data_IF_477373014425
#
_entry.id   IF_477373014425
#
_cell.length_a   1.000
_cell.length_b   1.000
_cell.length_c   1.000
_cell.angle_alpha   90.00
_cell.angle_beta   90.00
_cell.angle_gamma   90.00
#
_symmetry.space_group_name_H-M   'P 1'
#
loop_
_entity.id
_entity.type
_entity.pdbx_description
1 polymer ?
#
# COMPACT_ATOMS: atom_id res chain seq x y z
N UNK A 1 -22.73 -22.79 -23.51
CA UNK A 1 -22.75 -23.65 -21.75
C UNK A 1 -21.09 -24.35 -21.20
N UNK A 2 -20.62 -23.93 -20.78
CA UNK A 2 -19.34 -24.44 -20.02
C UNK A 2 -19.08 -22.88 -19.13
N UNK A 3 -18.71 -22.93 -18.11
CA UNK A 3 -18.67 -22.07 -17.04
C UNK A 3 -17.17 -22.40 -16.94
N UNK A 4 -16.52 -20.95 -17.40
CA UNK A 4 -14.97 -20.94 -17.10
C UNK A 4 -14.83 -20.56 -15.63
N UNK A 5 -14.91 -21.52 -14.59
CA UNK A 5 -14.01 -21.08 -12.95
C UNK A 5 -13.27 -21.02 -12.98
N UNK A 6 -12.81 -19.38 -13.07
CA UNK A 6 -11.56 -19.06 -12.83
C UNK A 6 -10.61 -19.18 -11.17
N UNK A 7 -10.07 -19.97 -11.19
CA UNK A 7 -9.49 -20.42 -9.49
C UNK A 7 -8.73 -19.07 -9.43
N UNK A 8 -10.15 -19.03 -8.45
CA UNK A 8 -9.03 -17.46 -7.61
C UNK A 8 -8.40 -18.15 -6.38
N UNK A 9 -7.21 -18.16 -6.40
CA UNK A 9 -6.24 -17.78 -4.61
C UNK A 9 -6.97 -17.22 -4.07
N UNK A 10 -7.40 -18.44 -2.66
CA UNK A 10 -7.65 -17.64 -1.48
C UNK A 10 -7.42 -16.69 -0.86
N UNK A 11 -7.92 -15.33 -1.13
CA UNK A 11 -7.63 -14.22 -0.46
C UNK A 11 -7.31 -13.71 0.62
N UNK A 12 -6.65 -12.98 1.43
CA UNK A 12 -6.64 -12.50 2.69
C UNK A 12 -8.04 -12.67 3.49
N UNK A 13 -9.13 -12.24 3.04
CA UNK A 13 -10.65 -12.68 3.48
C UNK A 13 -10.99 -13.90 3.94
N UNK A 14 -10.65 -15.33 3.92
CA UNK A 14 -11.34 -16.29 4.49
C UNK A 14 -10.49 -16.54 5.60
N UNK A 15 -9.65 -16.39 5.85
CA UNK A 15 -8.60 -16.30 6.69
C UNK A 15 -8.96 -16.18 8.39
N UNK A 16 -9.59 -14.78 8.18
CA UNK A 16 -10.38 -14.12 9.46
C UNK A 16 -11.77 -13.82 10.02
N UNK A 17 -12.55 -14.77 8.98
CA UNK A 17 -13.83 -15.42 9.48
C UNK A 17 -14.00 -17.09 10.64
N UNK A 18 -13.22 -17.34 10.78
CA UNK A 18 -13.05 -18.49 11.29
C UNK A 18 -12.12 -18.79 12.60
N UNK A 19 -12.02 -17.62 12.63
CA UNK A 19 -11.04 -17.17 14.60
C UNK A 19 -11.80 -16.71 15.60
N UNK A 20 -12.84 -16.48 15.27
CA UNK A 20 -13.33 -16.60 17.22
C UNK A 20 -13.98 -17.99 17.86
N UNK A 21 -12.54 -18.38 18.19
CA UNK A 21 -12.53 -19.66 19.08
C UNK A 21 -11.29 -19.25 20.07
N UNK A 22 -11.99 -18.94 21.97
CA UNK A 22 -11.31 -18.15 22.31
C UNK A 22 -9.25 -18.94 22.34
N UNK A 23 -8.66 -17.60 21.98
CA UNK A 23 -7.82 -17.65 21.89
C UNK A 23 -6.83 -17.17 23.68
N UNK A 24 -6.58 -18.22 24.50
CA UNK A 24 -5.92 -18.18 25.92
C UNK A 24 -4.57 -16.90 25.56
N UNK A 25 -4.24 -16.03 26.09
CA UNK A 25 -3.20 -15.32 26.55
C UNK A 25 -2.18 -15.64 26.96
N UNK A 26 -1.68 -16.25 26.18
CA UNK A 26 -0.42 -16.69 27.16
C UNK A 26 1.07 -15.68 27.17
N UNK A 27 1.89 -15.26 27.91
CA UNK A 27 2.81 -14.63 28.12
C UNK A 27 3.80 -14.40 27.53
N UNK A 28 4.33 -13.73 26.30
CA UNK A 28 5.19 -13.61 25.41
C UNK A 28 6.54 -13.26 26.74
N UNK A 29 7.27 -14.67 26.64
CA UNK A 29 8.50 -14.58 27.16
C UNK A 29 9.31 -13.80 26.44
N UNK A 30 10.65 -13.42 26.72
CA UNK A 30 11.74 -13.03 25.86
C UNK A 30 12.36 -13.77 25.66
N UNK A 31 12.09 -14.33 24.21
CA UNK A 31 12.75 -15.20 23.21
C UNK A 31 14.47 -15.63 23.48
N UNK A 32 15.45 -16.53 24.37
CA UNK A 32 16.75 -16.34 23.55
C UNK A 32 16.58 -17.21 22.21
N UNK A 33 17.89 -17.04 21.25
CA UNK A 33 17.99 -17.27 20.32
C UNK A 33 17.12 -18.61 20.06
N UNK A 34 16.12 -19.01 18.61
CA UNK A 34 15.25 -19.33 19.01
C UNK A 34 15.33 -20.92 18.30
N UNK A 35 15.63 -21.67 19.70
CA UNK A 35 15.65 -23.38 19.59
C UNK A 35 14.98 -23.57 18.18
N UNK A 36 15.88 -24.21 17.02
CA UNK A 36 15.20 -25.01 15.74
C UNK A 36 15.64 -23.82 14.51
N UNK A 37 15.90 -22.91 14.71
CA UNK A 37 16.10 -21.86 13.59
C UNK A 37 17.37 -22.39 12.77
N UNK A 38 18.50 -22.92 13.56
CA UNK A 38 19.80 -23.36 12.79
C UNK A 38 19.37 -24.73 11.94
N UNK A 39 18.42 -25.81 12.46
CA UNK A 39 18.43 -26.97 12.37
C UNK A 39 16.93 -26.80 10.93
N UNK A 40 16.36 -25.64 10.91
CA UNK A 40 15.41 -25.22 9.98
C UNK A 40 16.53 -24.62 8.89
N UNK A 41 17.43 -23.85 9.13
CA UNK A 41 18.48 -22.96 8.11
C UNK A 41 18.88 -24.30 7.32
N UNK A 42 19.65 -25.49 7.62
CA UNK A 42 20.06 -26.42 7.33
C UNK A 42 19.28 -26.99 6.46
N UNK A 43 17.74 -27.59 7.03
CA UNK A 43 16.78 -27.78 5.76
C UNK A 43 16.91 -27.33 4.80
N UNK A 44 16.55 -26.03 5.07
CA UNK A 44 16.04 -25.23 4.11
C UNK A 44 17.39 -25.31 2.73
N UNK A 45 18.45 -24.96 3.42
CA UNK A 45 19.44 -25.32 2.34
C UNK A 45 19.65 -26.27 1.25
N UNK A 46 19.04 -27.45 1.56
CA UNK A 46 18.95 -28.20 0.80
C UNK A 46 18.02 -27.39 -0.51
N UNK A 47 16.76 -27.45 -0.02
CA UNK A 47 15.51 -26.59 -0.72
C UNK A 47 16.09 -25.80 -1.46
N UNK A 48 17.09 -24.54 -1.09
CA UNK A 48 17.49 -23.43 -1.81
C UNK A 48 18.28 -24.01 -3.00
N UNK A 49 19.32 -25.05 -2.61
CA UNK A 49 20.08 -25.45 -3.39
C UNK A 49 19.40 -26.14 -4.98
N UNK A 50 18.36 -26.80 -4.31
CA UNK A 50 17.56 -27.22 -5.11
C UNK A 50 16.84 -27.10 -6.36
N UNK A 51 16.74 -25.24 -5.78
CA UNK A 51 15.72 -24.11 -6.51
C UNK A 51 17.19 -23.77 -7.26
N UNK A 52 18.57 -24.38 -7.34
CA UNK A 52 19.57 -23.10 -8.28
C UNK A 52 20.34 -22.09 -7.71
N UNK A 53 19.80 -22.19 -6.37
CA UNK A 53 20.83 -21.05 -5.40
C UNK A 53 22.01 -21.52 -5.17
N UNK A 54 23.33 -20.52 -5.53
CA UNK A 54 25.04 -20.99 -5.23
C UNK A 54 24.95 -21.56 -4.05
N UNK A 55 25.98 -21.82 -4.35
CA UNK A 55 26.67 -21.97 -2.72
C UNK A 55 27.56 -20.67 -1.83
N UNK A 56 27.93 -20.37 -2.90
CA UNK A 56 28.61 -18.99 -2.81
C UNK A 56 27.75 -18.12 -2.18
N UNK A 57 25.82 -17.99 -2.66
CA UNK A 57 25.35 -16.74 -2.52
C UNK A 57 24.74 -17.57 -1.04
N UNK A 58 24.63 -18.73 -1.07
CA UNK A 58 23.91 -19.18 0.41
C UNK A 58 25.44 -18.88 1.52
N UNK A 59 26.09 -19.35 1.27
CA UNK A 59 27.12 -18.80 2.72
C UNK A 59 27.45 -17.79 3.16
N UNK A 60 27.46 -16.68 1.95
CA UNK A 60 27.73 -15.05 1.90
C UNK A 60 26.31 -14.57 2.76
N UNK A 61 24.95 -14.94 2.42
CA UNK A 61 23.80 -14.43 3.04
C UNK A 61 23.27 -15.29 4.25
N UNK A 62 23.52 -16.91 4.00
CA UNK A 62 22.30 -17.42 4.96
C UNK A 62 23.46 -18.22 5.54
N UNK A 63 24.57 -18.50 5.92
CA UNK A 63 25.40 -19.31 6.84
C UNK A 63 25.38 -18.73 8.56
N UNK A 64 25.13 -17.75 8.67
CA UNK A 64 25.71 -16.53 9.68
C UNK A 64 23.87 -15.49 9.96
N UNK A 65 23.11 -15.67 9.28
CA UNK A 65 22.03 -15.24 9.33
C UNK A 65 21.06 -15.66 10.88
N UNK A 66 21.05 -14.48 11.13
CA UNK A 66 19.64 -14.43 12.43
C UNK A 66 18.54 -14.03 12.02
N UNK A 67 17.27 -14.32 12.42
CA UNK A 67 16.33 -14.39 12.13
C UNK A 67 16.02 -12.54 12.89
N UNK A 68 14.91 -11.98 11.97
CA UNK A 68 14.71 -11.07 12.83
C UNK A 68 13.38 -11.14 13.31
N UNK A 69 13.21 -11.69 14.74
CA UNK A 69 11.74 -12.18 15.69
C UNK A 69 10.66 -10.51 15.58
N UNK A 70 11.27 -9.13 15.39
CA UNK A 70 10.53 -8.22 15.68
C UNK A 70 9.73 -7.67 14.29
N UNK A 71 9.83 -8.93 13.47
CA UNK A 71 8.48 -8.69 12.50
C UNK A 71 7.34 -8.96 12.92
N UNK A 72 7.24 -9.79 13.88
CA UNK A 72 6.09 -10.73 14.47
C UNK A 72 4.88 -9.87 15.09
N UNK A 73 5.90 -8.77 15.87
CA UNK A 73 5.09 -7.38 16.44
C UNK A 73 4.14 -6.60 15.45
N UNK A 74 4.47 -6.27 14.09
CA UNK A 74 4.08 -5.45 13.26
C UNK A 74 2.94 -6.58 12.80
N UNK A 75 2.79 -7.95 12.53
CA UNK A 75 2.10 -8.50 12.44
C UNK A 75 0.45 -8.52 12.49
N UNK A 76 0.40 -7.89 14.09
CA UNK A 76 -0.50 -7.90 14.94
C UNK A 76 -1.14 -6.40 14.99
N UNK A 77 -0.33 -5.52 13.92
CA UNK A 77 -0.76 -4.30 14.00
C UNK A 77 -1.08 -4.12 12.89
N UNK A 78 -2.25 -4.63 12.31
CA UNK A 78 -2.44 -3.69 11.04
C UNK A 78 -3.70 -2.67 11.20
N UNK A 79 -3.61 -1.59 11.16
CA UNK A 79 -4.47 -0.37 10.78
C UNK A 79 -5.51 -0.30 9.88
N UNK A 80 -5.10 -0.80 9.18
CA UNK A 80 -6.47 -1.18 7.98
C UNK A 80 -7.35 -1.87 8.15
N UNK A 81 -7.53 -2.36 9.50
CA UNK A 81 -8.88 -3.32 10.05
C UNK A 81 -9.33 -2.22 11.04
N UNK A 82 -8.93 -1.06 11.56
CA UNK A 82 -9.44 -0.64 12.61
C UNK A 82 -9.80 0.78 12.56
N UNK A 83 -9.52 1.57 11.23
CA UNK A 83 -9.46 2.94 10.97
C UNK A 83 -11.21 2.84 10.18
N UNK A 84 -11.93 4.36 10.06
CA UNK A 84 -12.75 3.77 9.19
C UNK A 84 -12.69 4.83 7.85
N UNK A 85 -13.36 3.93 6.47
CA UNK A 85 -12.70 4.01 5.33
C UNK A 85 -12.10 6.22 5.50
N UNK A 86 -13.15 7.22 5.43
CA UNK A 86 -12.64 8.38 5.76
C UNK A 86 -11.81 8.54 6.34
N UNK A 87 -10.70 8.27 7.70
CA UNK A 87 -9.98 8.26 7.78
C UNK A 87 -8.64 7.89 6.88
N UNK A 88 -9.01 6.62 6.97
CA UNK A 88 -8.44 6.03 6.06
C UNK A 88 -7.78 7.42 4.63
N UNK A 89 -8.77 7.62 3.84
CA UNK A 89 -8.74 8.50 2.78
C UNK A 89 -7.98 9.37 3.23
N UNK A 90 -8.32 10.37 4.31
CA UNK A 90 -7.61 10.99 4.27
C UNK A 90 -6.29 11.36 4.76
N UNK A 91 -5.96 9.99 5.69
CA UNK A 91 -4.66 9.70 5.58
C UNK A 91 -3.94 9.70 4.10
N UNK A 92 -4.36 8.84 3.62
CA UNK A 92 -3.85 8.63 2.12
C UNK A 92 -4.07 9.56 1.43
N UNK A 93 -4.78 10.18 1.22
CA UNK A 93 -5.08 11.52 0.28
C UNK A 93 -5.28 12.89 0.76
N UNK A 94 -3.73 13.08 1.41
CA UNK A 94 -3.56 14.04 2.03
C UNK A 94 -2.66 15.28 1.06
N UNK A 95 -3.04 16.71 2.46
CA UNK A 95 -2.68 17.50 0.74
C UNK A 95 -0.57 17.69 0.74
N UNK A 96 -0.18 17.28 1.61
CA UNK A 96 1.13 16.90 1.51
C UNK A 96 1.84 16.04 0.29
N UNK A 97 0.54 14.81 0.28
CA UNK A 97 0.94 13.62 -0.44
C UNK A 97 0.37 14.79 -1.98
N UNK A 98 -0.54 15.44 -2.03
CA UNK A 98 -0.97 15.98 -3.58
C UNK A 98 0.17 16.85 -3.64
N UNK A 99 0.72 17.45 -2.87
CA UNK A 99 1.45 18.70 -3.42
C UNK A 99 2.95 17.89 -3.58
N UNK A 100 3.30 16.99 -2.34
CA UNK A 100 4.74 16.21 -3.67
C UNK A 100 4.79 15.40 -4.63
N UNK A 101 2.93 14.88 -4.95
CA UNK A 101 2.86 14.41 -5.83
C UNK A 101 2.96 15.37 -7.05
N UNK A 102 2.71 16.16 -6.99
CA UNK A 102 2.73 17.42 -8.53
C UNK A 102 4.38 17.81 -8.45
N UNK A 103 4.76 17.67 -7.57
CA UNK A 103 6.85 17.79 -7.04
C UNK A 103 7.05 16.85 -8.16
N UNK A 104 6.88 15.95 -7.57
CA UNK A 104 7.79 14.59 -8.23
C UNK A 104 6.90 14.53 -9.75
N UNK A 105 5.59 14.75 -10.34
CA UNK A 105 5.31 14.75 -11.81
C UNK A 105 6.53 15.86 -12.44
N UNK A 106 6.16 17.00 -12.09
CA UNK A 106 7.17 18.16 -12.14
C UNK A 106 8.51 17.68 -12.64
N UNK A 107 8.99 17.04 -11.89
CA UNK A 107 10.76 16.88 -11.40
C UNK A 107 11.04 15.08 -12.63
N UNK A 108 9.53 14.80 -12.81
CA UNK A 108 9.92 13.40 -13.64
C UNK A 108 8.97 13.17 -14.92
N UNK A 109 8.75 14.55 -15.09
CA UNK A 109 7.53 14.81 -16.96
C UNK A 109 7.98 13.92 -17.76
N UNK A 110 9.63 13.50 -18.62
CA UNK A 110 9.60 12.91 -19.40
C UNK A 110 9.62 11.40 -18.96
N UNK A 111 9.44 10.85 -17.60
CA UNK A 111 9.76 9.38 -17.30
C UNK A 111 8.20 9.01 -17.46
N UNK A 112 7.12 9.68 -16.74
CA UNK A 112 5.77 9.57 -16.88
C UNK A 112 5.05 9.79 -18.29
N UNK A 113 5.58 10.69 -18.75
CA UNK A 113 5.52 10.82 -20.93
C UNK A 113 5.68 9.43 -21.25
N UNK A 114 6.71 9.02 -21.07
CA UNK A 114 7.13 7.61 -21.84
C UNK A 114 6.43 6.18 -21.11
N UNK A 115 6.55 6.05 -19.71
CA UNK A 115 5.81 5.31 -19.60
C UNK A 115 4.04 4.98 -19.63
N UNK A 116 3.52 5.67 -19.89
CA UNK A 116 2.25 6.39 -20.19
C UNK A 116 2.11 6.46 -21.73
N UNK A 117 2.84 6.23 -22.77
CA UNK A 117 3.27 6.15 -24.06
C UNK A 117 3.04 4.67 -24.23
N UNK A 118 4.33 3.87 -23.56
CA UNK A 118 4.76 2.61 -23.27
C UNK A 118 3.78 1.56 -23.02
N UNK A 119 3.44 2.00 -22.08
CA UNK A 119 2.14 0.65 -20.96
C UNK A 119 0.87 1.26 -21.34
N UNK A 120 0.41 2.59 -21.09
CA UNK A 120 -1.02 3.39 -21.48
C UNK A 120 -1.42 3.52 -19.75
N UNK A 121 -0.86 3.18 -19.02
CA UNK A 121 -1.12 3.64 -17.51
C UNK A 121 -0.95 4.89 -17.59
N UNK A 122 -2.33 5.48 -16.83
CA UNK A 122 -1.82 7.09 -16.43
C UNK A 122 -1.39 7.37 -15.59
N UNK A 123 -0.26 8.59 -15.29
CA UNK A 123 0.39 8.69 -14.68
C UNK A 123 0.15 9.02 -12.96
N UNK A 124 -1.51 9.40 -13.12
CA UNK A 124 -1.97 9.79 -11.75
C UNK A 124 -1.83 8.47 -11.24
N UNK A 125 -2.78 7.13 -11.51
CA UNK A 125 -2.19 5.95 -10.98
C UNK A 125 -0.53 6.05 -10.37
N UNK A 126 0.44 5.80 -11.10
CA UNK A 126 1.72 5.73 -10.64
C UNK A 126 2.12 6.85 -9.71
N UNK A 127 1.68 7.75 -10.12
CA UNK A 127 2.00 8.88 -8.72
C UNK A 127 1.66 8.30 -7.94
N UNK A 128 0.13 8.24 -7.57
CA UNK A 128 -0.08 7.95 -6.45
C UNK A 128 0.09 6.16 -5.77
N UNK A 129 0.75 5.16 -6.42
CA UNK A 129 1.05 3.98 -5.98
C UNK A 129 2.65 4.34 -5.45
N UNK A 130 3.15 5.31 -6.20
CA UNK A 130 4.32 5.95 -5.55
C UNK A 130 4.62 6.60 -4.48
N UNK A 131 3.84 7.38 -3.99
CA UNK A 131 3.07 8.57 -3.12
C UNK A 131 2.39 7.66 -1.86
N UNK A 132 1.96 6.10 -1.99
CA UNK A 132 1.45 5.79 -0.66
C UNK A 132 2.47 5.15 -0.66
N UNK A 133 3.38 4.12 -1.19
CA UNK A 133 4.45 2.76 -0.99
C UNK A 133 5.47 3.99 -0.35
N UNK A 134 6.36 4.12 -0.75
CA UNK A 134 7.76 5.01 -0.40
C UNK A 134 7.08 6.33 -0.25
N UNK A 135 6.32 7.34 -0.08
CA UNK A 135 6.39 8.94 -0.02
C UNK A 135 7.06 9.47 -1.47
N UNK A 136 6.99 9.11 -2.21
CA UNK A 136 7.59 9.33 -3.16
C UNK A 136 9.27 9.48 -3.38
N UNK A 137 9.67 8.28 -2.70
CA UNK A 137 11.17 7.63 -2.04
C UNK A 137 12.02 8.46 -1.21
N UNK A 138 11.08 9.52 -0.39
CA UNK A 138 11.61 10.01 0.31
C UNK A 138 12.54 9.16 1.48
N UNK A 139 14.32 9.47 1.31
CA UNK A 139 14.93 8.83 1.98
C UNK A 139 14.92 8.59 3.53
N UNK A 140 14.38 9.23 3.86
CA UNK A 140 14.01 9.55 5.62
C UNK A 140 13.15 8.14 5.86
N UNK A 141 11.92 8.13 4.99
CA UNK A 141 11.21 7.16 5.42
C UNK A 141 12.06 5.68 4.83
N UNK A 142 13.04 5.63 3.96
CA UNK A 142 13.63 4.73 3.54
C UNK A 142 14.48 4.22 4.73
N UNK A 143 15.54 5.08 5.25
CA UNK A 143 16.50 4.76 6.34
C UNK A 143 15.65 4.61 7.61
N UNK A 144 14.85 4.77 7.93
CA UNK A 144 14.02 4.98 9.34
C UNK A 144 12.87 3.55 9.46
N UNK A 145 12.58 3.50 8.18
CA UNK A 145 11.33 2.37 8.53
C UNK A 145 11.65 1.00 7.31
N UNK A 146 12.61 1.19 7.32
CA UNK A 146 13.38 0.09 6.18
C UNK A 146 14.58 -1.06 7.06
N UNK A 147 14.29 -2.44 6.91
CA UNK A 147 15.02 -3.17 7.75
C UNK A 147 15.93 -4.18 6.90
N UNK A 148 16.95 -4.65 6.89
CA UNK A 148 17.47 -5.86 6.36
C UNK A 148 16.60 -6.99 5.81
N UNK A 149 16.19 -7.11 4.75
CA UNK A 149 15.46 -8.39 3.64
C UNK A 149 15.44 -9.60 4.55
N UNK A 150 16.81 -9.81 4.14
CA UNK A 150 17.09 -11.48 4.80
C UNK A 150 16.49 -11.80 5.83
N UNK A 151 16.90 -11.24 7.33
CA UNK A 151 16.33 -11.55 8.34
C UNK A 151 15.36 -11.53 8.88
N UNK A 152 14.15 -10.84 8.20
CA UNK A 152 12.57 -10.05 7.97
C UNK A 152 12.29 -11.62 6.93
N UNK A 153 12.56 -12.09 5.88
CA UNK A 153 12.38 -12.96 5.64
C UNK A 153 12.23 -14.48 6.26
N UNK A 154 13.32 -14.67 6.34
CA UNK A 154 14.37 -15.84 7.19
C UNK A 154 13.41 -15.96 8.43
N UNK A 155 12.63 -15.15 9.20
CA UNK A 155 12.26 -15.34 10.35
C UNK A 155 10.82 -15.57 10.04
N UNK A 156 9.94 -15.10 9.11
CA UNK A 156 8.69 -15.57 8.43
C UNK A 156 8.66 -16.78 7.54
N UNK A 157 9.64 -17.23 6.86
CA UNK A 157 9.72 -18.20 6.21
C UNK A 157 10.04 -19.34 7.42
N UNK A 158 10.44 -19.18 8.43
CA UNK A 158 10.75 -20.37 10.02
C UNK A 158 9.57 -20.40 10.48
N UNK A 159 8.89 -19.15 10.83
CA UNK A 159 7.70 -19.32 12.31
C UNK A 159 6.52 -18.67 12.13
N UNK A 160 6.10 -18.46 10.50
CA UNK A 160 4.78 -17.75 9.83
C UNK A 160 3.84 -19.05 9.47
N UNK A 161 3.39 -20.15 10.53
CA UNK A 161 2.82 -21.33 9.75
C UNK A 161 1.86 -21.22 8.78
N UNK A 162 1.11 -20.21 8.71
CA UNK A 162 -0.23 -19.89 7.65
C UNK A 162 0.30 -19.55 6.07
N UNK A 163 1.44 -18.58 6.02
CA UNK A 163 1.82 -18.72 4.89
C UNK A 163 3.12 -19.21 4.73
N UNK A 164 4.14 -20.10 4.88
CA UNK A 164 5.55 -20.37 5.09
C UNK A 164 5.62 -21.05 4.12
N UNK A 165 5.31 -21.49 2.88
CA UNK A 165 5.58 -21.52 1.28
C UNK A 165 5.69 -20.52 0.86
N UNK A 166 5.00 -18.99 0.94
CA UNK A 166 4.92 -18.13 0.26
C UNK A 166 6.59 -17.25 0.70
N UNK A 167 6.42 -17.42 2.30
CA UNK A 167 7.82 -16.66 3.22
C UNK A 167 9.23 -17.63 2.26
N UNK A 168 9.29 -19.10 2.09
CA UNK A 168 10.32 -19.34 1.53
C UNK A 168 10.19 -19.58 0.32
N UNK A 169 9.08 -19.08 -0.47
CA UNK A 169 9.56 -18.83 -1.70
C UNK A 169 9.82 -17.17 -2.20
N UNK A 170 9.40 -16.06 -1.37
CA UNK A 170 10.37 -14.80 -1.50
C UNK A 170 11.71 -15.00 -0.98
N UNK A 171 12.10 -15.76 0.04
CA UNK A 171 13.18 -16.09 0.50
C UNK A 171 14.17 -16.16 -0.52
N UNK A 172 13.89 -17.46 -1.13
CA UNK A 172 14.41 -17.92 -2.35
C UNK A 172 14.56 -17.25 -3.27
N UNK A 173 13.64 -16.49 -3.79
CA UNK A 173 13.53 -15.35 -5.24
C UNK A 173 14.19 -13.52 -4.37
N UNK A 174 14.42 -14.00 -2.90
CA UNK A 174 15.77 -12.97 -2.72
C UNK A 174 16.57 -13.40 -2.85
N UNK A 175 17.38 -14.61 -2.63
CA UNK A 175 18.42 -15.05 -2.96
C UNK A 175 18.86 -15.12 -4.25
N UNK A 176 17.76 -15.48 -5.32
CA UNK A 176 18.49 -15.60 -6.62
C UNK A 176 18.64 -13.90 -7.09
N UNK A 177 18.08 -12.49 -6.64
CA UNK A 177 18.40 -11.79 -7.07
C UNK A 177 19.67 -11.00 -6.73
N UNK A 178 20.46 -11.95 -5.64
CA UNK A 178 21.55 -11.75 -4.90
C UNK A 178 22.68 -12.70 -5.71
N UNK A 179 22.45 -13.84 -5.97
CA UNK A 179 22.87 -14.65 -7.44
C UNK A 179 23.05 -14.40 -9.13
N UNK A 180 21.77 -13.53 -9.11
CA UNK A 180 22.02 -12.74 -10.16
C UNK A 180 22.71 -11.12 -10.15
N UNK A 181 23.84 -11.12 -9.15
CA UNK A 181 24.34 -9.56 -9.08
C UNK A 181 23.33 -8.47 -9.03
N UNK A 182 22.46 -8.97 -9.41
CA UNK A 182 21.20 -7.61 -9.26
C UNK A 182 21.29 -6.74 -8.43
N UNK A 183 21.64 -7.01 -6.76
CA UNK A 183 21.76 -6.52 -5.93
C UNK A 183 22.85 -7.42 -4.52
N UNK A 184 23.28 -6.65 -3.77
CA UNK A 184 24.03 -7.65 -3.02
C UNK A 184 23.25 -7.22 -1.52
N UNK A 185 23.09 -8.16 -0.15
CA UNK A 185 22.53 -8.35 0.89
C UNK A 185 22.33 -7.13 1.68
N UNK A 186 23.50 -6.13 1.55
CA UNK A 186 23.38 -4.97 2.62
C UNK A 186 22.73 -4.08 2.01
N UNK A 187 22.34 -4.07 0.80
CA UNK A 187 21.53 -3.26 -0.32
C UNK A 187 20.43 -3.68 -0.15
N UNK A 188 19.83 -4.93 -0.18
CA UNK A 188 18.57 -5.35 -0.29
C UNK A 188 17.91 -4.94 1.81
N UNK A 189 17.37 -3.71 1.67
CA UNK A 189 16.46 -2.98 2.65
C UNK A 189 15.02 -3.54 2.27
N UNK A 190 14.63 -3.24 3.34
CA UNK A 190 12.96 -3.27 2.69
C UNK A 190 11.69 -2.99 4.00
N UNK A 191 10.42 -3.12 3.92
CA UNK A 191 9.60 -3.50 4.79
C UNK A 191 9.95 -4.46 6.07
N UNK A 192 9.08 -4.84 7.16
CA UNK A 192 9.19 -6.04 7.78
C UNK A 192 8.57 -7.64 6.88
N UNK A 193 8.06 -7.69 5.90
CA UNK A 193 8.06 -8.29 5.50
C UNK A 193 8.27 -8.75 3.85
N UNK A 194 9.46 -7.58 3.69
CA UNK A 194 10.61 -7.66 2.89
C UNK A 194 10.29 -6.82 1.22
N UNK A 195 9.22 -6.54 1.25
CA UNK A 195 8.75 -5.32 -0.06
C UNK A 195 9.73 -4.30 -0.14
N UNK A 196 10.29 -4.11 -0.93
CA UNK A 196 11.38 -3.01 -1.61
C UNK A 196 11.08 -1.98 -2.44
N UNK A 197 11.92 -0.67 -1.67
CA UNK A 197 12.14 0.27 -2.68
C UNK A 197 11.20 0.81 -3.16
N UNK A 198 11.26 1.81 -4.44
CA UNK A 198 10.24 2.91 -4.85
C UNK A 198 8.26 2.43 -4.53
N UNK A 199 8.17 1.07 -5.53
CA UNK A 199 7.12 1.17 -5.22
C UNK A 199 6.78 -0.29 -4.32
N UNK A 200 7.45 -0.68 -3.40
CA UNK A 200 7.68 -1.84 -2.26
C UNK A 200 7.41 -3.20 -3.27
N UNK A 201 8.04 -3.52 -4.01
CA UNK A 201 8.18 -4.99 -4.63
C UNK A 201 9.08 -6.02 -3.46
N UNK A 202 8.04 -6.93 -3.58
CA UNK A 202 8.28 -8.03 -3.49
C UNK A 202 9.41 -9.16 -4.37
N UNK A 203 10.13 -9.37 -3.87
CA UNK A 203 11.44 -10.81 -4.53
C UNK A 203 11.09 -11.01 -5.61
N UNK A 204 9.59 -11.84 -5.59
CA UNK A 204 9.19 -12.15 -6.91
C UNK A 204 8.67 -11.37 -7.76
N UNK A 205 8.57 -9.80 -7.24
CA UNK A 205 8.08 -9.24 -8.48
C UNK A 205 9.32 -8.52 -8.76
N UNK A 206 10.79 -8.13 -8.39
CA UNK A 206 11.85 -7.85 -8.81
C UNK A 206 12.05 -8.72 -10.13
N UNK A 207 12.01 -10.08 -9.73
CA UNK A 207 12.70 -10.75 -10.48
C UNK A 207 11.66 -11.68 -11.69
N UNK A 208 10.41 -11.43 -11.92
CA UNK A 208 9.73 -11.90 -12.80
C UNK A 208 8.66 -11.23 -13.23
N UNK A 209 8.70 -9.02 -12.85
CA UNK A 209 8.03 -8.10 -13.63
C UNK A 209 9.28 -6.97 -13.91
N UNK A 210 10.26 -6.85 -12.96
CA UNK A 210 11.29 -5.86 -12.76
C UNK A 210 11.61 -5.98 -14.23
N UNK A 211 12.36 -4.95 -14.84
CA UNK A 211 12.64 -4.23 -16.00
C UNK A 211 13.83 -3.40 -15.83
N UNK A 212 15.32 -3.30 -16.68
CA UNK A 212 15.57 -2.27 -16.77
C UNK A 212 15.10 -1.20 -17.42
N UNK A 213 14.52 -0.28 -16.52
CA UNK A 213 13.77 0.68 -17.83
C UNK A 213 14.70 1.96 -18.28
N UNK A 214 15.71 2.34 -17.25
CA UNK A 214 16.49 3.59 -17.56
C UNK A 214 17.82 2.21 -18.40
N UNK A 215 17.83 1.44 -18.91
CA UNK A 215 18.81 0.82 -19.47
C UNK A 215 20.10 1.02 -18.77
N UNK A 216 20.55 1.07 -17.51
CA UNK A 216 21.66 1.40 -17.14
C UNK A 216 21.98 -0.22 -16.96
N UNK A 217 21.69 -1.41 -17.40
CA UNK A 217 21.92 -2.69 -17.41
C UNK A 217 22.11 -3.40 -16.02
N UNK A 218 21.04 -2.60 -15.03
CA UNK A 218 20.57 -3.15 -13.88
C UNK A 218 18.83 -3.56 -13.73
N UNK A 219 18.41 -4.25 -12.84
CA UNK A 219 17.15 -3.95 -12.50
C UNK A 219 17.43 -3.42 -11.30
N UNK A 220 16.30 -2.44 -10.80
CA UNK A 220 16.60 -1.65 -9.30
C UNK A 220 15.43 -1.38 -8.77
N UNK A 221 14.66 -1.83 -7.73
CA UNK A 221 13.67 -0.71 -7.14
C UNK A 221 13.77 0.23 -6.40
N UNK A 222 15.23 0.65 -6.46
CA UNK A 222 15.68 1.46 -5.44
C UNK A 222 16.75 2.59 -6.58
N UNK A 223 17.46 3.64 -6.02
CA UNK A 223 17.98 4.71 -6.77
C UNK A 223 17.08 5.25 -7.35
N UNK A 224 17.05 5.60 -9.01
CA UNK A 224 16.23 6.27 -9.63
C UNK A 224 14.81 5.77 -9.59
N UNK A 225 13.79 6.24 -9.91
CA UNK A 225 12.28 5.70 -10.00
C UNK A 225 12.16 5.04 -11.28
N UNK A 226 13.00 5.23 -12.31
CA UNK A 226 12.50 4.73 -13.35
C UNK A 226 11.85 3.05 -13.30
N UNK A 227 13.22 2.08 -12.90
CA UNK A 227 13.03 1.00 -13.00
C UNK A 227 11.78 0.96 -12.10
N UNK A 228 11.82 0.19 -11.03
CA UNK A 228 10.37 1.31 -10.13
C UNK A 228 8.87 1.77 -10.79
N UNK A 229 8.82 2.41 -12.02
CA UNK A 229 7.46 3.16 -11.59
C UNK A 229 7.24 2.06 -13.59
N UNK A 230 8.36 1.84 -14.25
CA UNK A 230 8.40 1.08 -15.54
C UNK A 230 7.50 -0.24 -15.01
N UNK A 231 8.62 -0.31 -14.26
CA UNK A 231 7.98 -2.38 -13.68
C UNK A 231 6.74 -2.23 -12.95
N UNK A 232 6.39 -1.21 -12.10
CA UNK A 232 4.83 -1.43 -11.64
C UNK A 232 4.00 -1.06 -13.03
N UNK A 233 4.25 -0.25 -13.86
CA UNK A 233 3.37 0.06 -14.97
C UNK A 233 3.16 -1.60 -15.98
N UNK A 234 4.26 -1.94 -16.01
CA UNK A 234 4.12 -3.17 -16.65
C UNK A 234 3.47 -4.05 -15.79
N UNK A 235 3.20 -4.52 -14.61
CA UNK A 235 2.57 -5.07 -13.56
C UNK A 235 0.85 -4.84 -13.62
N UNK A 236 0.75 -3.64 -14.03
CA UNK A 236 -0.55 -3.33 -13.70
C UNK A 236 -1.35 -3.52 -15.21
N UNK A 237 -0.02 -3.39 -16.30
CA UNK A 237 -1.06 -4.05 -17.45
C UNK A 237 -0.96 -5.57 -17.57
N UNK A 238 -0.01 -6.33 -16.88
CA UNK A 238 0.45 -8.23 -17.56
C UNK A 238 -0.69 -8.67 -16.46
N UNK A 239 -0.56 -8.38 -15.07
CA UNK A 239 -1.33 -9.14 -14.04
C UNK A 239 -2.27 -8.23 -13.55
N UNK A 240 -2.25 -7.18 -13.59
CA UNK A 240 -3.67 -5.65 -12.92
C UNK A 240 -4.63 -5.81 -14.40
N UNK A 241 -4.31 -6.39 -15.85
CA UNK A 241 -4.74 -6.40 -16.76
C UNK A 241 -5.69 -4.27 -16.81
N UNK A 242 -4.55 -3.63 -16.46
CA UNK A 242 -5.19 -1.96 -16.89
C UNK A 242 -5.42 -2.12 -18.22
N UNK A 243 -6.23 -1.39 -18.42
CA UNK A 243 -6.63 -1.02 -19.84
C UNK A 243 -6.50 0.64 -20.03
N UNK A 244 -5.87 0.67 -21.34
CA UNK A 244 -5.34 2.37 -22.11
C UNK A 244 -6.58 2.75 -22.00
N UNK A 245 -6.50 3.89 -21.77
CA UNK A 245 -7.67 4.85 -22.08
C UNK A 245 -9.17 4.39 -21.43
N UNK A 246 -8.97 4.05 -20.24
CA UNK A 246 -10.13 3.90 -19.45
C UNK A 246 -9.43 4.04 -18.15
N UNK A 247 -10.51 5.30 -17.16
CA UNK A 247 -10.82 5.42 -16.09
C UNK A 247 -10.67 4.02 -15.01
N UNK A 248 -10.13 4.99 -14.24
CA UNK A 248 -10.55 3.30 -12.89
C UNK A 248 -12.18 3.57 -12.90
N UNK A 249 -12.65 4.64 -12.41
CA UNK A 249 -14.23 4.17 -11.92
C UNK A 249 -14.68 6.14 -11.74
N UNK A 250 -16.06 6.42 -11.40
CA UNK A 250 -16.70 7.76 -11.43
C UNK A 250 -17.11 7.45 -9.92
N UNK A 251 -17.33 8.60 -9.17
CA UNK A 251 -18.18 9.03 -8.11
C UNK A 251 -19.69 9.30 -8.93
N UNK A 252 -20.54 8.68 -8.40
CA UNK A 252 -21.97 8.17 -8.58
C UNK A 252 -23.37 8.89 -7.89
N UNK A 253 -24.39 9.46 -8.46
CA UNK A 253 -25.74 9.99 -7.64
C UNK A 253 -26.19 8.36 -8.67
N UNK A 254 -27.12 7.50 -7.57
CA UNK A 254 -27.79 6.64 -7.76
C UNK A 254 -29.21 6.38 -7.53
N UNK A 255 -30.36 6.45 -8.03
CA UNK A 255 -31.57 6.28 -7.83
C UNK A 255 -32.13 5.75 -6.25
N UNK A 256 -31.29 4.48 -6.15
CA UNK A 256 -31.50 3.08 -5.16
C UNK A 256 -32.38 2.54 -6.30
N UNK A 257 -32.44 1.24 -5.06
CA UNK A 257 -33.13 -0.04 -5.31
C UNK A 257 -31.99 -0.89 -5.53
N UNK A 258 -32.56 -1.99 -6.05
CA UNK A 258 -31.98 -3.38 -6.25
C UNK A 258 -31.15 -3.62 -7.47
N UNK A 259 -30.25 -2.42 -7.92
CA UNK A 259 -29.25 -2.16 -9.51
C UNK A 259 -28.18 -3.11 -8.80
N UNK A 260 -27.78 -4.03 -9.51
CA UNK A 260 -26.28 -4.86 -8.83
C UNK A 260 -25.65 -5.36 -10.26
N UNK A 261 -24.70 -6.11 -10.10
CA UNK A 261 -23.81 -6.64 -10.88
C UNK A 261 -23.06 -5.86 -12.19
N UNK A 262 -22.34 -5.96 -12.64
CA UNK A 262 -21.64 -5.07 -13.94
C UNK A 262 -22.27 -5.53 -15.16
N UNK A 263 -22.60 -3.74 -15.11
CA UNK A 263 -23.20 -3.56 -16.53
C UNK A 263 -22.34 -2.31 -17.28
N UNK A 264 -22.79 -1.97 -18.62
CA UNK A 264 -22.23 -0.54 -19.67
C UNK A 264 -22.54 0.39 -18.71
N UNK A 265 -22.02 1.98 -18.92
CA UNK A 265 -21.78 3.09 -18.36
C UNK A 265 -23.26 2.91 -18.60
N UNK A 266 -23.44 3.15 -20.29
CA UNK A 266 -24.84 3.27 -20.71
C UNK A 266 -25.82 2.56 -20.16
N UNK A 267 -25.65 1.30 -19.78
CA UNK A 267 -26.89 0.52 -19.00
C UNK A 267 -26.68 1.09 -17.83
N UNK A 268 -26.35 1.56 -16.85
CA UNK A 268 -25.96 2.63 -15.83
C UNK A 268 -26.72 3.65 -15.73
N UNK A 269 -26.44 4.56 -17.20
CA UNK A 269 -27.00 5.79 -17.40
C UNK A 269 -28.45 5.42 -17.25
N UNK A 270 -29.18 4.28 -18.28
CA UNK A 270 -30.39 4.00 -18.63
C UNK A 270 -31.48 3.84 -17.07
N UNK A 271 -30.36 3.62 -16.28
CA UNK A 271 -31.09 2.78 -14.80
C UNK A 271 -31.05 4.20 -14.39
N UNK A 272 -30.54 5.21 -14.73
CA UNK A 272 -30.38 6.96 -13.57
C UNK A 272 -29.21 6.80 -12.94
N UNK A 273 -28.65 6.15 -13.13
CA UNK A 273 -27.70 6.44 -12.25
C UNK A 273 -26.54 7.54 -13.17
N UNK A 274 -25.54 8.46 -12.69
CA UNK A 274 -25.68 9.53 -13.08
C UNK A 274 -24.23 9.94 -12.15
N UNK A 275 -23.17 10.52 -13.57
CA UNK A 275 -21.79 11.14 -12.53
C UNK A 275 -22.15 12.03 -11.21
N UNK A 276 -21.81 12.07 -10.31
CA UNK A 276 -21.40 13.41 -9.17
C UNK A 276 -21.24 14.47 -9.84
N UNK A 277 -20.19 14.94 -10.87
CA UNK A 277 -19.83 16.14 -11.26
C UNK A 277 -21.10 16.73 -12.79
N UNK A 278 -22.01 15.86 -12.79
CA UNK A 278 -22.58 15.61 -14.02
C UNK A 278 -22.50 15.47 -15.37
N UNK A 279 -21.18 14.84 -15.41
CA UNK A 279 -20.88 15.07 -16.62
C UNK A 279 -20.55 13.38 -17.34
N UNK A 280 -21.28 13.37 -18.73
CA UNK A 280 -21.46 11.92 -19.28
C UNK A 280 -20.09 11.35 -19.23
N UNK A 281 -20.66 10.09 -19.19
CA UNK A 281 -19.54 8.66 -18.78
C UNK A 281 -18.83 8.81 -20.20
N UNK A 282 -17.26 8.86 -20.28
CA UNK A 282 -16.72 8.80 -21.63
C UNK A 282 -16.81 7.86 -22.51
N UNK A 283 -16.82 6.48 -22.22
CA UNK A 283 -16.92 5.32 -23.11
C UNK A 283 -18.45 4.90 -22.28
N UNK A 284 -19.35 5.20 -23.16
CA UNK A 284 -20.89 4.56 -22.33
C UNK A 284 -20.28 2.61 -22.64
N UNK A 285 -19.85 1.92 -23.58
CA UNK A 285 -19.57 0.96 -23.63
C UNK A 285 -18.80 0.05 -22.77
N UNK A 286 -17.86 0.69 -21.86
CA UNK A 286 -17.23 0.34 -21.32
C UNK A 286 -17.57 -0.30 -19.66
N UNK A 287 -17.56 -1.66 -18.78
CA UNK A 287 -18.31 -2.04 -18.18
C UNK A 287 -17.97 -1.53 -16.97
N UNK A 288 -18.51 -1.35 -15.73
CA UNK A 288 -18.68 -0.79 -14.35
C UNK A 288 -19.21 -1.92 -13.33
N UNK A 289 -19.35 -1.80 -11.86
CA UNK A 289 -19.62 -1.98 -10.73
C UNK A 289 -20.26 -1.28 -9.99
N UNK A 290 -21.66 -1.18 -9.54
CA UNK A 290 -21.72 -0.01 -8.19
C UNK A 290 -21.16 -0.67 -7.23
N UNK A 291 -20.32 0.09 -6.13
CA UNK A 291 -19.95 -0.10 -5.13
C UNK A 291 -20.09 1.00 -4.00
N UNK A 292 -21.28 0.82 -2.95
CA UNK A 292 -21.45 1.70 -2.19
C UNK A 292 -20.64 1.32 -0.58
N UNK A 293 -19.66 1.83 -0.62
CA UNK A 293 -18.47 1.42 0.80
C UNK A 293 -18.91 1.89 2.29
N UNK A 294 -19.93 2.69 1.87
CA UNK A 294 -20.27 3.06 3.40
C UNK A 294 -22.57 3.50 3.26
N UNK A 295 -23.05 3.27 3.78
CA UNK A 295 -24.09 3.39 3.42
C UNK A 295 -24.59 4.84 4.05
N UNK A 296 -25.19 6.06 2.71
CA UNK A 296 -25.04 7.40 3.01
C UNK A 296 -24.56 8.18 2.61
N UNK A 297 -23.08 7.64 2.32
CA UNK A 297 -21.36 7.82 1.62
C UNK A 297 -21.50 8.05 -0.20
N UNK A 298 -20.33 8.83 -0.50
CA UNK A 298 -19.95 8.25 -1.93
C UNK A 298 -20.18 7.05 -2.39
N UNK A 299 -20.68 6.53 -3.63
CA UNK A 299 -21.23 5.76 -4.43
C UNK A 299 -20.32 5.93 -6.20
N UNK A 300 -19.83 5.16 -6.44
CA UNK A 300 -18.62 4.78 -7.19
C UNK A 300 -19.38 3.16 -8.27
N UNK A 301 -19.45 3.73 -9.45
CA UNK A 301 -18.81 3.22 -10.59
C UNK A 301 -17.95 2.57 -10.61
N UNK A 302 -17.03 1.44 -10.47
CA UNK A 302 -15.98 0.98 -10.45
C UNK A 302 -15.31 0.18 -11.54
N UNK A 303 -14.48 0.81 -12.72
CA UNK A 303 -13.94 0.12 -13.92
C UNK A 303 -12.79 -1.09 -13.81
N UNK A 304 -12.37 -1.79 -14.88
CA UNK A 304 -11.44 -2.47 -14.68
C UNK A 304 -10.14 -2.04 -14.55
N UNK A 305 -9.83 -0.93 -14.24
CA UNK A 305 -8.40 -0.11 -13.76
C UNK A 305 -8.37 -0.19 -11.95
N UNK A 306 -10.19 0.29 -11.62
CA UNK A 306 -9.88 -0.01 -10.46
C UNK A 306 -9.24 -1.30 -9.58
N UNK A 307 -9.93 -2.47 -10.08
CA UNK A 307 -9.66 -3.50 -10.07
C UNK A 307 -7.84 -4.05 -10.45
N UNK A 308 -7.47 -3.35 -11.52
CA UNK A 308 -5.66 -3.70 -11.89
C UNK A 308 -5.08 -2.61 -10.74
N UNK A 309 -5.37 -1.57 -9.89
CA UNK A 309 -4.82 -1.14 -8.32
C UNK A 309 -5.06 -2.15 -7.62
N UNK A 310 -6.26 -2.57 -7.60
CA UNK A 310 -6.94 -3.38 -6.76
C UNK A 310 -5.73 -4.63 -6.43
N UNK A 311 -4.79 -4.92 -7.73
CA UNK A 311 -4.53 -6.27 -7.71
C UNK A 311 -3.15 -6.01 -7.56
N UNK A 312 -2.67 -5.17 -6.69
CA UNK A 312 -1.08 -4.58 -6.37
C UNK A 312 -1.52 -4.82 -4.79
N UNK A 313 -2.53 -4.16 -4.30
CA UNK A 313 -2.99 -5.18 -2.75
C UNK A 313 -4.61 -4.95 -2.87
N UNK A 314 -5.19 -6.44 -2.50
CA UNK A 314 -6.26 -6.80 -2.49
C UNK A 314 -7.65 -6.20 -1.62
N UNK A 315 -6.67 -5.10 -0.88
CA UNK A 315 -7.47 -3.81 -0.17
C UNK A 315 -8.62 -3.00 -1.02
N UNK A 316 -10.14 -3.23 -1.15
CA UNK A 316 -10.56 -1.87 -2.03
C UNK A 316 -10.52 -0.34 -0.89
N UNK A 317 -10.40 -0.38 0.27
CA UNK A 317 -9.88 0.72 0.46
C UNK A 317 -8.57 1.39 0.25
N UNK A 318 -7.69 0.77 -0.03
CA UNK A 318 -6.33 0.78 -0.75
C UNK A 318 -6.35 1.34 -1.87
N UNK A 319 -7.56 1.11 -2.78
CA UNK A 319 -7.74 0.82 -4.37
C UNK A 319 -7.82 2.01 -4.96
N UNK A 320 -9.41 2.49 -3.81
CA UNK A 320 -9.85 3.56 -3.78
C UNK A 320 -8.73 4.78 -3.58
N UNK A 321 -8.12 4.86 -2.62
CA UNK A 321 -7.03 5.92 -2.07
C UNK A 321 -6.25 5.99 -3.03
N UNK A 322 -5.45 4.81 -3.56
CA UNK A 322 -4.88 5.30 -4.76
C UNK A 322 -5.45 5.92 -6.33
N UNK A 323 -6.53 5.28 -6.06
CA UNK A 323 -7.04 5.73 -7.34
C UNK A 323 -7.66 7.28 -7.31
N UNK A 324 -7.73 7.99 -6.51
CA UNK A 324 -8.31 8.97 -5.97
C UNK A 324 -7.16 10.30 -5.56
N UNK A 325 -6.00 9.39 -5.10
CA UNK A 325 -4.77 10.59 -5.00
C UNK A 325 -4.30 10.86 -6.41
N UNK A 326 -4.65 9.94 -7.31
CA UNK A 326 -4.19 10.16 -8.84
C UNK A 326 -4.93 11.30 -9.16
N UNK A 327 -6.51 11.38 -8.98
CA UNK A 327 -6.63 12.20 -9.55
C UNK A 327 -6.95 13.50 -8.89
N UNK A 328 -6.33 13.63 -7.64
CA UNK A 328 -6.49 15.00 -6.88
C UNK A 328 -5.14 15.61 -7.35
N UNK A 329 -3.78 14.52 -7.21
CA UNK A 329 -2.83 14.83 -7.87
C UNK A 329 -2.61 15.81 -9.29
N UNK A 330 -3.43 15.22 -10.38
CA UNK A 330 -3.93 15.74 -11.89
C UNK A 330 -4.77 16.86 -11.72
N UNK A 331 -4.88 17.39 -10.23
CA UNK A 331 -6.35 18.66 -10.75
C UNK A 331 -7.69 18.48 -10.05
N UNK A 332 -8.08 17.03 -10.46
CA UNK A 332 -9.48 16.99 -8.94
C UNK A 332 -9.78 17.26 -8.04
N UNK A 333 -11.10 17.17 -8.03
CA UNK A 333 -11.71 17.90 -6.91
C UNK A 333 -11.73 16.53 -5.63
N UNK A 334 -12.22 17.05 -4.06
CA UNK A 334 -12.37 15.82 -3.15
C UNK A 334 -13.96 15.23 -3.68
N UNK A 335 -14.14 13.79 -3.15
CA UNK A 335 -15.40 13.69 -3.27
C UNK A 335 -16.52 14.47 -3.27
N UNK A 336 -17.68 14.63 -4.08
CA UNK A 336 -18.83 15.50 -4.11
C UNK A 336 -19.54 15.32 -2.84
N UNK A 337 -19.71 13.99 -2.28
CA UNK A 337 -20.82 13.41 -1.01
C UNK A 337 -19.70 12.82 -0.74
N UNK A 338 -19.65 13.51 1.17
CA UNK A 338 -18.85 13.53 2.01
C UNK A 338 -19.43 12.06 2.62
N UNK A 339 -18.19 11.13 3.40
CA UNK A 339 -18.78 10.07 4.52
C UNK A 339 -19.72 10.88 5.19
N UNK A 340 -20.62 9.97 6.01
CA UNK A 340 -21.33 10.21 7.44
C UNK A 340 -20.52 10.34 8.60
N UNK A 341 -20.67 11.09 9.55
CA UNK A 341 -19.99 11.56 10.01
C UNK A 341 -18.22 11.80 9.84
N UNK A 342 -18.19 12.16 8.94
CA UNK A 342 -16.09 12.23 8.58
C UNK A 342 -16.26 13.97 8.42
N UNK A 343 -14.80 14.48 8.88
CA UNK A 343 -14.31 15.47 8.61
C UNK A 343 -13.66 15.71 7.38
N UNK A 344 -13.48 17.09 6.91
CA UNK A 344 -12.62 17.28 5.64
C UNK A 344 -10.87 16.46 6.41
N UNK A 345 -10.32 16.28 5.66
CA UNK A 345 -8.70 16.23 5.81
C UNK A 345 -8.67 17.73 6.49
N UNK A 346 -7.41 17.66 7.20
CA UNK A 346 -6.39 19.03 7.51
C UNK A 346 -5.74 19.38 6.29
N UNK A 347 -5.25 20.65 5.84
CA UNK A 347 -4.40 20.99 4.87
C UNK A 347 -2.92 20.90 5.74
N UNK A 348 -2.28 21.27 4.75
CA UNK A 348 -0.80 20.91 5.20
C UNK A 348 0.08 21.77 6.09
N UNK A 349 -0.33 22.73 6.00
CA UNK A 349 -0.37 23.72 6.83
C UNK A 349 -1.22 23.84 8.28
N UNK A 350 -2.51 23.11 8.53
CA UNK A 350 -3.16 22.49 9.62
C UNK A 350 -2.73 21.33 9.98
N UNK A 351 -1.94 20.78 9.16
CA UNK A 351 -0.75 19.05 10.01
C UNK A 351 0.05 19.99 10.56
N UNK A 352 0.77 20.61 10.23
CA UNK A 352 2.10 21.88 10.33
C UNK A 352 2.11 22.39 11.90
N UNK A 353 0.61 23.05 12.04
CA UNK A 353 0.17 23.59 13.24
C UNK A 353 0.04 22.96 14.37
N UNK A 354 -1.06 21.57 14.06
CA UNK A 354 -1.15 20.40 14.88
C UNK A 354 0.16 19.56 14.95
N UNK A 355 0.99 19.15 14.85
CA UNK A 355 2.94 19.14 15.43
C UNK A 355 3.18 19.88 15.88
N UNK A 356 3.15 21.09 15.86
CA UNK A 356 3.58 21.75 16.63
C UNK A 356 3.30 22.52 17.80
N UNK A 357 1.59 22.14 17.93
CA UNK A 357 0.94 22.34 19.10
C UNK A 357 1.53 21.24 19.74
N UNK A 358 1.31 20.05 18.97
CA UNK A 358 1.38 18.92 19.83
C UNK A 358 2.77 18.88 20.71
N UNK A 359 3.88 18.86 19.82
CA UNK A 359 4.94 19.05 20.57
C UNK A 359 5.38 19.90 21.64
N UNK A 360 4.36 21.11 21.63
CA UNK A 360 4.81 22.10 22.46
C UNK A 360 4.03 21.50 23.86
N UNK A 361 2.80 21.30 23.59
CA UNK A 361 2.65 20.23 24.95
C UNK A 361 3.03 19.13 25.21
N UNK A 362 3.62 18.34 24.46
CA UNK A 362 4.34 17.75 25.41
C UNK A 362 4.61 16.33 24.62
N UNK A 363 3.99 16.53 23.64
CA UNK A 363 3.45 15.26 22.57
C UNK A 363 4.33 14.78 21.48
N UNK A 364 5.66 14.43 21.42
CA UNK A 364 6.41 14.76 20.76
C UNK A 364 6.53 13.84 18.82
N UNK A 365 6.36 14.79 17.74
CA UNK A 365 5.60 14.30 16.85
C UNK A 365 6.41 14.25 15.71
N UNK A 366 8.17 14.14 15.97
CA UNK A 366 9.30 13.75 15.44
C UNK A 366 9.63 14.75 14.14
N UNK A 367 9.06 16.03 14.07
CA UNK A 367 8.79 17.55 13.68
C UNK A 367 7.51 17.95 12.99
N UNK A 368 7.71 18.90 12.36
CA UNK A 368 6.42 19.96 11.66
C UNK A 368 6.48 19.98 9.95
N UNK A 369 6.64 18.64 9.70
CA UNK A 369 7.31 18.67 8.08
C UNK A 369 5.72 18.50 7.53
N UNK A 370 4.61 18.33 8.30
CA UNK A 370 3.08 18.66 7.58
C UNK A 370 2.97 16.97 7.17
N UNK A 371 3.63 15.80 7.56
CA UNK A 371 3.33 14.65 6.86
C UNK A 371 2.97 13.78 8.48
N UNK A 372 1.93 13.45 8.14
CA UNK A 372 1.44 12.18 9.46
C UNK A 372 1.94 10.81 9.21
N UNK A 373 2.86 10.43 9.96
CA UNK A 373 3.50 9.61 10.11
C UNK A 373 3.21 8.87 11.45
N UNK A 374 4.08 7.75 11.76
CA UNK A 374 3.48 6.86 12.92
C UNK A 374 3.82 7.90 14.17
N UNK A 375 5.08 8.66 14.45
CA UNK A 375 5.36 8.99 15.64
C UNK A 375 3.97 10.76 15.57
N UNK A 376 3.81 11.00 14.91
CA UNK A 376 2.38 11.98 14.66
C UNK A 376 1.21 11.56 15.17
N UNK A 377 0.93 10.03 14.95
CA UNK A 377 -0.01 9.25 15.10
C UNK A 377 -0.30 8.68 16.87
N UNK A 378 0.85 8.35 17.60
CA UNK A 378 1.30 8.35 18.47
C UNK A 378 0.65 9.32 19.24
N UNK A 379 1.75 10.66 19.03
CA UNK A 379 1.24 12.17 19.87
C UNK A 379 -0.14 12.45 19.69
N UNK A 380 -0.64 11.92 18.75
CA UNK A 380 -2.39 12.52 18.95
C UNK A 380 -3.03 11.63 19.33
N UNK A 381 -2.39 10.47 19.84
CA UNK A 381 -3.50 9.19 20.82
C UNK A 381 -2.75 9.75 21.96
N UNK A 382 -1.86 9.78 22.41
CA UNK A 382 -1.52 10.06 23.81
C UNK A 382 -2.40 11.52 24.33
N UNK A 383 -2.13 12.25 23.12
CA UNK A 383 -2.78 13.66 23.48
C UNK A 383 -4.31 13.35 23.57
N UNK A 384 -5.29 12.63 22.16
CA UNK A 384 -6.64 12.50 22.53
C UNK A 384 -6.60 11.73 24.42
N UNK A 385 -6.06 10.85 24.64
CA UNK A 385 -6.35 10.08 25.51
C UNK A 385 -6.03 10.66 27.00
N UNK A 386 -5.46 11.98 27.02
CA UNK A 386 -5.53 12.95 28.00
C UNK A 386 -6.28 13.74 28.25
N UNK A 387 -6.67 14.28 26.67
CA UNK A 387 -7.62 15.61 26.50
C UNK A 387 -9.09 15.10 26.84
N UNK A 388 -9.04 13.43 26.71
CA UNK A 388 -10.70 13.14 26.77
C UNK A 388 -11.18 12.85 25.85
N UNK A 389 -10.19 12.78 24.74
CA UNK A 389 -11.16 12.76 23.22
C UNK A 389 -11.39 11.17 22.57
N UNK A 390 -12.46 11.11 22.54
CA UNK A 390 -12.96 9.65 22.28
C UNK A 390 -13.38 9.43 20.58
N UNK A 391 -12.69 8.19 20.06
CA UNK A 391 -11.76 7.81 20.55
C UNK A 391 -10.25 8.09 20.66
N UNK A 392 -9.39 7.35 21.31
CA UNK A 392 -8.29 7.69 21.12
C UNK A 392 -7.53 6.97 20.03
N UNK A 393 -7.67 7.25 18.66
CA UNK A 393 -7.60 6.76 17.77
C UNK A 393 -6.06 6.92 16.80
N UNK A 394 -5.44 7.95 17.07
CA UNK A 394 -4.73 8.68 16.96
C UNK A 394 -5.03 9.36 15.42
N UNK A 395 -6.26 9.52 14.90
CA UNK A 395 -6.35 10.43 13.98
C UNK A 395 -6.52 11.79 14.25
N UNK A 396 -5.84 12.59 13.92
CA UNK A 396 -5.29 14.25 13.77
C UNK A 396 -6.30 15.11 13.01
N UNK A 397 -7.38 15.07 13.39
CA UNK A 397 -8.38 15.68 12.58
C UNK A 397 -9.05 16.74 13.10
N UNK A 398 -10.05 17.77 12.30
CA UNK A 398 -10.49 19.32 12.74
C UNK A 398 -10.59 19.24 14.42
N UNK A 399 -11.30 18.20 15.08
CA UNK A 399 -11.39 18.16 16.48
C UNK A 399 -10.24 17.95 17.53
N UNK A 400 -9.38 17.44 16.93
CA UNK A 400 -7.73 17.37 17.74
C UNK A 400 -7.48 18.97 17.63
N UNK A 401 -7.72 19.00 16.18
CA UNK A 401 -6.86 20.62 16.33
C UNK A 401 -7.53 21.63 16.76
N UNK A 402 -8.85 21.50 16.94
CA UNK A 402 -9.72 22.83 17.69
C UNK A 402 -9.63 22.47 19.04
N UNK A 403 -8.89 21.30 19.61
CA UNK A 403 -8.83 20.87 21.15
C UNK A 403 -7.24 21.80 21.96
N UNK A 404 -6.54 21.50 20.55
CA UNK A 404 -5.37 22.18 20.46
C UNK A 404 -5.18 23.49 20.90
N UNK A 405 -6.16 23.84 20.29
CA UNK A 405 -6.09 25.81 19.97
C UNK A 405 -6.88 26.23 21.30
N UNK A 406 -7.56 25.92 21.90
CA UNK A 406 -8.11 25.94 22.90
C UNK A 406 -7.46 26.04 23.82
N UNK A 407 -5.97 25.26 23.98
CA UNK A 407 -5.08 25.23 25.09
C UNK A 407 -5.63 23.99 25.91
N UNK A 408 -4.52 24.04 26.96
CA UNK A 408 -4.58 22.89 27.84
C UNK A 408 -5.08 23.74 29.31
#
# INVERSE_FOLDING_TARGET
>A
MTLFESRFHPTRRRLLQSALGAAALLPFAAQAAPAGFDAWREQFRARALAKGISTQTWDRVMSRLEPDLSVFKNFQKQPEFNEQLWQYINRRVSDWRITNGREALNKNQALFSRIERDYGVERGTLLALWGVESAYGDPLVQQNHMRPVFPSLAALAWNEPRRKAYWETELINALKIVDKGWSTPEEMRGSWAGAMGHTQWMPEVWLNVGIDYDRDGRVSPFGRPDDALGSTAKYLVNRGKYQRGEHWGYEVRSPGGAISGKRSYQAWSSAGVVRADGEPFPNPSASATLWVPVQGGPQFLLGPNFYAVRSYNPSMNYALAICHLGDRILGAGPFARPFPGSERALTLAEVQEMQTRLTRAGFDTGGTDGRVGNDTMKAVRDFQAKAGLLPADGYGGLKVLARLRQGN
#
